data_IF_453151792457
#
_entry.id   IF_453151792457
#
_cell.length_a   1.000
_cell.length_b   1.000
_cell.length_c   1.000
_cell.angle_alpha   90.00
_cell.angle_beta   90.00
_cell.angle_gamma   90.00
#
_symmetry.space_group_name_H-M   'P 1'
#
loop_
_entity.id
_entity.type
_entity.pdbx_description
1 polymer ?
#
# COMPACT_ATOMS: atom_id res chain seq x y z
N UNK A 1 14.70 -12.75 -10.01
CA UNK A 1 15.91 -11.95 -9.30
C UNK A 1 14.34 -11.10 -9.36
N UNK A 2 14.58 -10.54 -7.55
CA UNK A 2 12.86 -9.33 -7.53
C UNK A 2 14.16 -8.18 -7.67
N UNK A 3 13.11 -7.08 -7.84
CA UNK A 3 13.23 -5.79 -8.12
C UNK A 3 14.02 -5.14 -6.92
N UNK A 4 13.52 -5.70 -5.77
CA UNK A 4 13.70 -5.19 -4.42
C UNK A 4 14.27 -6.29 -3.82
N UNK A 5 15.47 -6.79 -3.65
CA UNK A 5 15.92 -7.35 -3.05
C UNK A 5 16.67 -7.95 -1.59
N UNK A 6 15.75 -8.90 -1.29
CA UNK A 6 15.67 -9.16 0.24
C UNK A 6 17.18 -9.26 0.64
N UNK A 7 18.35 -9.23 0.16
CA UNK A 7 19.44 -9.05 0.99
C UNK A 7 19.34 -7.34 1.31
N UNK A 8 18.96 -6.69 0.66
CA UNK A 8 18.92 -5.24 0.30
C UNK A 8 17.89 -4.80 1.72
N UNK A 9 16.64 -5.14 1.58
CA UNK A 9 15.70 -4.89 3.03
C UNK A 9 16.17 -5.58 3.97
N UNK A 10 17.11 -6.45 4.26
CA UNK A 10 17.48 -7.41 5.46
C UNK A 10 18.70 -6.16 5.74
N UNK A 11 19.42 -5.14 5.27
CA UNK A 11 20.46 -4.45 5.12
C UNK A 11 19.93 -3.15 5.63
N UNK A 12 18.73 -2.61 5.11
CA UNK A 12 17.89 -1.39 5.29
C UNK A 12 17.10 -2.07 6.77
N UNK A 13 17.20 -2.97 7.01
CA UNK A 13 16.69 -3.58 8.58
C UNK A 13 17.74 -3.17 9.47
N UNK A 14 18.88 -3.56 8.94
CA UNK A 14 19.93 -3.41 9.94
C UNK A 14 20.36 -2.48 10.25
N UNK A 15 20.56 -1.15 9.20
CA UNK A 15 20.75 0.04 8.90
C UNK A 15 19.42 0.93 10.06
N UNK A 16 18.50 1.09 9.82
CA UNK A 16 16.94 0.72 10.40
C UNK A 16 17.60 0.95 12.36
N UNK A 17 17.75 -0.44 12.60
CA UNK A 17 17.94 -0.74 13.74
C UNK A 17 18.92 0.01 14.64
N UNK A 18 20.28 0.05 13.88
CA UNK A 18 21.11 0.37 13.90
C UNK A 18 20.77 2.07 14.60
N UNK A 19 20.49 3.07 13.44
CA UNK A 19 20.16 4.22 13.45
C UNK A 19 18.85 4.57 14.31
N UNK A 20 18.35 3.42 14.89
CA UNK A 20 16.76 4.26 15.36
C UNK A 20 16.00 4.64 14.97
N UNK A 21 15.75 4.72 13.71
CA UNK A 21 15.02 4.65 12.53
C UNK A 21 13.30 4.37 12.84
N UNK A 22 13.39 3.20 13.44
CA UNK A 22 11.47 2.32 13.43
C UNK A 22 11.35 3.31 14.94
N UNK A 23 12.24 3.58 15.73
CA UNK A 23 12.04 3.99 17.39
C UNK A 23 11.29 5.73 16.77
N UNK A 24 12.00 6.59 15.89
CA UNK A 24 11.55 7.87 15.15
C UNK A 24 10.12 7.42 14.36
N UNK A 25 9.98 6.65 13.49
CA UNK A 25 8.97 6.46 13.25
C UNK A 25 7.99 6.04 14.02
N UNK A 26 7.80 5.27 15.25
CA UNK A 26 6.94 4.92 16.16
C UNK A 26 6.54 6.40 17.11
N UNK A 27 7.49 7.48 17.02
CA UNK A 27 7.33 8.51 17.70
C UNK A 27 6.36 9.46 16.56
N UNK A 28 6.81 9.52 15.55
CA UNK A 28 5.77 10.21 14.47
C UNK A 28 4.45 9.53 14.56
N UNK A 29 4.05 8.25 14.90
CA UNK A 29 3.19 7.39 15.04
C UNK A 29 2.45 8.13 16.07
N UNK A 30 3.00 8.05 17.11
CA UNK A 30 2.73 8.42 18.46
C UNK A 30 2.24 9.77 18.96
N UNK A 31 2.79 10.61 17.77
CA UNK A 31 2.46 12.40 17.57
C UNK A 31 1.23 12.73 16.96
N UNK A 32 0.74 11.87 16.55
CA UNK A 32 -0.68 11.89 15.87
C UNK A 32 -1.83 11.95 17.00
N UNK A 33 -2.81 13.24 16.21
CA UNK A 33 -3.62 13.20 16.90
C UNK A 33 -4.46 12.19 17.10
N UNK A 34 -5.41 11.80 18.75
CA UNK A 34 -6.22 9.96 18.33
C UNK A 34 -7.40 10.94 18.27
N UNK A 35 -8.18 9.60 18.01
CA UNK A 35 -9.29 10.16 17.30
C UNK A 35 -10.53 8.43 17.87
N UNK A 36 -11.50 8.90 17.87
CA UNK A 36 -12.60 7.38 17.84
C UNK A 36 -13.10 6.90 16.33
N UNK A 37 -12.18 5.81 16.26
CA UNK A 37 -12.68 4.77 15.06
C UNK A 37 -13.62 3.81 15.76
N UNK A 38 -14.48 3.66 15.01
CA UNK A 38 -15.60 2.35 15.15
C UNK A 38 -15.09 1.08 14.55
N UNK A 39 -14.35 1.08 13.43
CA UNK A 39 -13.15 -0.10 13.33
C UNK A 39 -13.78 -0.70 12.32
N UNK A 40 -14.87 -0.59 11.34
CA UNK A 40 -15.50 -1.25 10.56
C UNK A 40 -15.02 -1.92 9.37
N UNK A 41 -13.74 -1.64 8.97
CA UNK A 41 -12.83 -1.96 7.91
C UNK A 41 -13.22 -1.23 6.51
N UNK A 42 -14.11 -0.65 6.35
CA UNK A 42 -15.15 -0.01 5.42
C UNK A 42 -13.62 0.78 4.48
N UNK A 43 -13.11 1.68 5.24
CA UNK A 43 -11.43 2.21 4.08
C UNK A 43 -10.59 1.03 4.19
N UNK A 44 -10.36 0.32 4.21
CA UNK A 44 -9.43 -1.15 4.42
C UNK A 44 -9.62 -1.57 2.73
N UNK A 45 -9.72 -0.64 1.72
CA UNK A 45 -9.88 -1.00 0.07
C UNK A 45 -9.01 -0.49 -0.72
N UNK A 46 -8.23 0.12 -0.38
CA UNK A 46 -6.90 0.54 -1.62
C UNK A 46 -5.66 0.28 -1.01
N UNK A 47 -4.67 -0.11 -1.98
CA UNK A 47 -3.26 0.25 -1.48
C UNK A 47 -3.25 1.71 -1.57
N UNK A 48 -2.54 2.16 -0.19
CA UNK A 48 -2.38 3.18 0.38
C UNK A 48 -0.94 3.32 -0.26
N UNK A 49 -0.41 4.96 -0.80
CA UNK A 49 0.95 5.09 -0.40
C UNK A 49 2.15 4.99 0.64
N UNK A 50 2.86 4.00 0.50
CA UNK A 50 3.53 4.24 1.97
C UNK A 50 5.42 4.57 1.57
N UNK A 51 5.90 5.20 2.84
CA UNK A 51 7.37 4.83 3.01
C UNK A 51 7.94 3.89 2.97
N UNK A 52 9.65 3.78 2.61
CA UNK A 52 10.26 2.88 2.48
C UNK A 52 10.07 2.55 4.07
N UNK A 53 10.66 2.82 4.89
CA UNK A 53 10.49 2.61 6.68
C UNK A 53 9.50 2.36 6.95
N UNK A 54 8.35 2.45 6.48
CA UNK A 54 7.21 1.89 6.68
C UNK A 54 7.16 0.56 5.89
N UNK A 55 7.30 0.61 5.06
CA UNK A 55 7.02 -1.18 4.48
C UNK A 55 8.87 -2.14 5.13
N UNK A 56 9.37 -1.52 5.79
CA UNK A 56 10.39 -2.47 6.16
C UNK A 56 9.88 -2.70 7.39
N UNK A 57 9.48 -1.56 8.00
CA UNK A 57 8.94 -1.64 9.68
C UNK A 57 7.18 -3.31 9.56
N UNK A 58 6.55 -3.06 8.32
CA UNK A 58 5.70 -3.71 7.97
C UNK A 58 6.39 -5.56 8.38
N UNK A 59 7.33 -5.35 6.67
CA UNK A 59 7.89 -6.53 6.56
C UNK A 59 8.76 -7.16 7.91
N UNK A 60 9.21 -6.78 8.63
CA UNK A 60 9.69 -6.82 10.48
C UNK A 60 8.82 -7.59 10.91
N UNK A 61 7.61 -7.16 11.10
CA UNK A 61 6.17 -7.54 11.73
C UNK A 61 5.91 -8.72 11.22
N UNK A 62 5.89 -9.35 9.87
CA UNK A 62 5.28 -10.30 9.24
C UNK A 62 5.86 -11.54 9.14
N UNK A 63 7.75 -11.01 9.20
CA UNK A 63 8.73 -12.13 9.43
C UNK A 63 8.66 -13.10 10.62
N UNK A 64 8.25 -13.03 11.29
CA UNK A 64 8.06 -13.57 13.00
C UNK A 64 6.92 -14.10 13.35
N UNK A 65 5.90 -13.94 11.67
CA UNK A 65 4.42 -14.63 11.58
C UNK A 65 4.33 -15.52 10.78
N UNK A 66 4.79 -16.24 10.23
CA UNK A 66 4.75 -17.16 8.98
C UNK A 66 3.51 -17.34 8.35
N UNK A 67 2.08 -18.15 8.92
CA UNK A 67 1.30 -17.55 8.47
C UNK A 67 0.52 -16.93 8.38
N UNK A 68 0.48 -15.87 8.87
CA UNK A 68 0.20 -14.30 8.49
C UNK A 68 0.43 -13.96 7.32
N UNK A 69 2.43 -13.90 7.49
CA UNK A 69 2.51 -13.74 5.98
C UNK A 69 2.65 -13.99 4.81
N UNK A 70 1.97 -15.36 4.76
CA UNK A 70 1.79 -16.37 3.54
C UNK A 70 0.38 -16.05 3.35
N UNK A 71 -0.72 -15.77 4.40
CA UNK A 71 -2.45 -15.30 4.00
C UNK A 71 -1.75 -13.99 3.28
N UNK A 72 -0.90 -12.92 3.62
CA UNK A 72 -0.70 -11.55 3.44
C UNK A 72 -0.59 -11.61 1.99
N UNK A 73 0.40 -12.43 1.17
CA UNK A 73 0.77 -12.66 0.40
C UNK A 73 0.04 -12.59 -0.59
N UNK A 74 -0.39 -14.38 -0.21
CA UNK A 74 -1.28 -14.41 -1.37
C UNK A 74 -2.44 -13.57 -1.51
N UNK A 75 -3.03 -12.22 -0.87
CA UNK A 75 -4.01 -11.72 -0.88
C UNK A 75 -3.22 -10.23 -1.58
N UNK A 76 -2.16 -10.15 -1.68
CA UNK A 76 -1.23 -9.29 -2.25
C UNK A 76 -0.84 -9.67 -4.11
N UNK A 77 -1.10 -10.76 -4.03
CA UNK A 77 -1.07 -11.34 -5.76
C UNK A 77 -2.24 -11.21 -6.21
N UNK A 78 -3.39 -11.42 -5.73
CA UNK A 78 -4.69 -11.53 -5.88
C UNK A 78 -4.69 -10.15 -5.69
N UNK A 79 -5.11 -9.08 -5.04
CA UNK A 79 -4.95 -7.82 -5.55
C UNK A 79 -4.65 -7.17 -6.48
N UNK A 80 -3.16 -7.40 -6.51
CA UNK A 80 -1.88 -6.67 -7.86
C UNK A 80 -2.56 -7.07 -9.09
N UNK A 81 -2.68 -8.64 -8.98
CA UNK A 81 -3.05 -9.13 -10.73
C UNK A 81 -4.36 -8.71 -10.95
N UNK A 82 -5.38 -8.68 -9.85
CA UNK A 82 -6.44 -8.07 -10.51
C UNK A 82 -6.88 -7.30 -10.49
N UNK A 83 -6.38 -6.42 -9.87
CA UNK A 83 -6.63 -4.73 -9.66
C UNK A 83 -7.27 -4.22 -11.07
N UNK A 84 -6.98 -4.32 -12.07
CA UNK A 84 -7.80 -3.52 -13.16
C UNK A 84 -9.62 -4.32 -13.50
N UNK A 85 -9.52 -5.71 -12.82
CA UNK A 85 -10.38 -6.37 -13.19
C UNK A 85 -11.64 -6.43 -12.24
N UNK A 86 -11.58 -6.58 -10.81
CA UNK A 86 -12.55 -6.66 -10.31
C UNK A 86 -11.63 -5.54 -8.89
N UNK A 87 -12.93 -5.17 -7.90
CA UNK A 87 -11.68 -4.34 -6.87
C UNK A 87 -12.05 -5.52 -5.70
N UNK A 88 -10.45 -5.45 -5.18
CA UNK A 88 -10.25 -6.52 -4.41
C UNK A 88 -10.26 -5.61 -2.82
N UNK A 89 -10.21 -5.99 -1.63
CA UNK A 89 -10.33 -5.51 -0.17
C UNK A 89 -8.56 -4.83 0.11
N UNK A 90 -8.02 -4.25 0.76
CA UNK A 90 -7.00 -4.11 1.11
C UNK A 90 -6.52 -6.08 1.66
N UNK A 91 -5.23 -6.05 1.15
CA UNK A 91 -4.75 -7.53 1.41
C UNK A 91 -4.57 -7.85 3.22
N UNK A 92 -4.32 -6.70 3.85
CA UNK A 92 -4.13 -7.03 5.44
C UNK A 92 -5.44 -6.65 5.92
N UNK A 93 -6.61 -6.70 5.19
CA UNK A 93 -8.09 -6.67 5.96
C UNK A 93 -8.29 -8.25 6.37
N UNK A 94 -9.01 -8.99 7.83
CA UNK A 94 -9.48 -10.33 7.77
C UNK A 94 -10.47 -10.33 7.27
N UNK A 95 -11.41 -11.23 7.62
CA UNK A 95 -12.67 -11.40 7.68
C UNK A 95 -13.55 -10.80 8.42
N UNK A 96 -13.37 -10.37 9.37
CA UNK A 96 -13.92 -9.96 10.61
C UNK A 96 -13.77 -8.22 10.58
N UNK A 97 -13.42 -7.76 9.44
CA UNK A 97 -13.30 -6.46 8.85
C UNK A 97 -11.89 -5.56 9.92
N UNK A 98 -11.17 -6.25 10.26
CA UNK A 98 -10.16 -6.03 10.85
C UNK A 98 -8.64 -5.76 10.27
N UNK A 99 -7.65 -5.14 10.72
CA UNK A 99 -6.26 -5.37 9.83
C UNK A 99 -5.32 -6.08 10.68
N UNK A 100 -5.30 -6.61 10.17
CA UNK A 100 -4.12 -7.79 10.21
C UNK A 100 -2.68 -7.65 10.82
N UNK A 101 -2.44 -6.23 10.21
CA UNK A 101 -1.31 -5.23 10.38
C UNK A 101 -1.31 -4.00 11.02
N UNK A 102 -2.36 -4.15 12.04
CA UNK A 102 -2.91 -3.08 12.87
C UNK A 102 -1.45 -2.06 13.74
N UNK A 103 -0.92 -2.64 14.53
CA UNK A 103 -0.11 -2.03 14.75
C UNK A 103 1.06 -1.40 14.26
N UNK A 104 1.45 -1.59 12.56
CA UNK A 104 2.14 -1.46 11.87
C UNK A 104 1.46 -0.22 11.06
N UNK A 105 0.60 -0.38 10.64
CA UNK A 105 -0.16 0.16 9.81
C UNK A 105 0.35 1.48 9.19
N UNK A 106 0.18 1.76 7.82
CA UNK A 106 0.98 2.80 7.70
C UNK A 106 0.58 4.29 8.24
N UNK A 107 1.18 5.45 7.88
CA UNK A 107 0.48 7.02 7.98
C UNK A 107 -0.82 7.16 7.35
N UNK A 108 -1.03 6.97 6.08
CA UNK A 108 -1.92 7.14 5.28
C UNK A 108 -3.28 6.37 6.17
N UNK A 109 -2.72 5.10 6.55
CA UNK A 109 -4.16 4.66 7.13
C UNK A 109 -4.83 5.08 8.89
N UNK A 110 -3.61 5.32 9.28
CA UNK A 110 -3.80 6.32 10.09
C UNK A 110 -4.30 7.71 10.73
N UNK A 111 -4.06 8.47 8.94
CA UNK A 111 -4.47 10.07 9.28
C UNK A 111 -6.03 9.89 8.55
N UNK A 112 -6.66 8.86 7.57
CA UNK A 112 -8.03 8.82 7.27
C UNK A 112 -8.79 9.39 7.52
N UNK A 113 -8.93 9.07 9.53
CA UNK A 113 -10.38 9.85 9.51
C UNK A 113 -10.03 11.25 10.07
N UNK A 114 -8.52 11.27 10.08
CA UNK A 114 -8.84 12.96 10.32
C UNK A 114 -8.41 14.28 9.58
N UNK A 115 -9.10 13.44 8.20
CA UNK A 115 -9.16 14.44 6.84
C UNK A 115 -10.64 15.52 7.08
N UNK A 116 -10.21 16.32 6.86
CA UNK A 116 -11.62 17.19 7.21
C UNK A 116 -12.58 17.05 5.78
N UNK A 117 -13.64 17.11 5.87
CA UNK A 117 -14.39 16.36 4.97
C UNK A 117 -14.06 17.61 3.47
N UNK A 118 -14.18 18.49 3.29
CA UNK A 118 -13.84 19.55 2.45
C UNK A 118 -12.79 19.06 1.66
N UNK A 119 -11.34 18.83 2.58
CA UNK A 119 -10.21 18.21 1.59
C UNK A 119 -10.26 17.05 1.34
N UNK A 120 -10.65 16.03 1.59
CA UNK A 120 -11.13 14.70 1.61
C UNK A 120 -12.37 14.56 -0.44
N UNK A 121 -13.50 15.72 -0.22
CA UNK A 121 -14.06 15.58 -1.54
C UNK A 121 -13.10 16.45 -2.49
N UNK A 122 -12.19 17.20 -2.08
CA UNK A 122 -11.99 17.43 -3.23
C UNK A 122 -10.52 16.19 -3.98
N UNK A 123 -10.24 15.87 -2.92
CA UNK A 123 -8.95 14.95 -3.31
C UNK A 123 -9.80 13.72 -3.89
N UNK A 124 -10.70 13.55 -3.57
CA UNK A 124 -11.80 12.37 -3.89
C UNK A 124 -12.15 12.21 -5.70
N UNK A 125 -12.57 13.76 -6.00
CA UNK A 125 -12.65 14.34 -7.31
C UNK A 125 -11.71 14.20 -8.28
N UNK A 126 -10.47 14.73 -7.89
CA UNK A 126 -9.14 14.53 -8.58
C UNK A 126 -8.90 12.75 -8.81
N UNK A 127 -8.87 12.05 -7.87
CA UNK A 127 -8.76 10.40 -8.12
C UNK A 127 -9.31 10.14 -8.63
N UNK A 128 -11.05 10.46 -9.21
CA UNK A 128 -11.89 10.20 -10.33
C UNK A 128 -11.26 10.18 -11.53
N UNK A 129 -11.04 11.64 -11.78
CA UNK A 129 -10.51 12.17 -12.77
C UNK A 129 -9.28 11.22 -13.37
N UNK A 130 -8.39 10.99 -12.39
CA UNK A 130 -7.01 10.35 -12.79
C UNK A 130 -7.62 8.96 -12.89
N UNK A 131 -8.40 8.31 -12.32
CA UNK A 131 -8.16 7.14 -12.86
C UNK A 131 -9.26 6.96 -14.19
N UNK A 132 -9.97 7.62 -14.66
CA UNK A 132 -10.78 7.90 -16.19
C UNK A 132 -9.54 8.30 -17.14
N UNK A 133 -8.60 8.58 -16.63
CA UNK A 133 -7.35 9.22 -17.74
C UNK A 133 -6.36 8.04 -17.77
N UNK A 134 -6.14 7.16 -16.69
CA UNK A 134 -5.48 6.25 -16.61
C UNK A 134 -6.43 5.18 -17.21
N UNK A 135 -7.85 4.82 -17.20
CA UNK A 135 -8.62 3.90 -18.23
C UNK A 135 -8.06 4.14 -19.36
N UNK A 136 -8.02 5.38 -20.05
CA UNK A 136 -7.98 5.92 -21.45
C UNK A 136 -6.57 5.19 -21.84
N UNK A 137 -5.45 5.78 -21.49
CA UNK A 137 -4.03 5.25 -21.25
C UNK A 137 -3.96 3.84 -21.26
N UNK A 138 -4.70 3.14 -20.38
CA UNK A 138 -4.84 1.30 -20.65
C UNK A 138 -5.26 1.01 -22.04
N UNK A 139 -6.34 2.13 -21.98
CA UNK A 139 -7.17 1.01 -23.43
C UNK A 139 -6.02 1.49 -24.87
N UNK A 140 -5.88 2.70 -24.73
CA UNK A 140 -4.94 3.03 -25.96
C UNK A 140 -3.83 2.18 -26.15
N UNK A 141 -2.67 1.76 -25.20
CA UNK A 141 -1.55 1.24 -25.21
C UNK A 141 -1.40 -0.44 -25.30
N UNK A 142 -2.88 -0.50 -24.42
CA UNK A 142 -2.61 -2.36 -24.36
C UNK A 142 -3.71 -2.57 -24.78
N UNK A 143 -5.23 -2.06 -25.42
CA UNK A 143 -6.18 -2.27 -25.98
C UNK A 143 -6.95 -3.42 -24.92
N UNK A 144 -7.02 -3.06 -23.35
CA UNK A 144 -8.33 -3.34 -22.71
C UNK A 144 -8.48 -2.38 -22.12
N UNK A 145 -9.92 -3.00 -21.32
CA UNK A 145 -10.75 -1.78 -21.18
C UNK A 145 -10.55 -2.00 -19.28
N UNK A 146 -10.01 -1.04 -18.12
CA UNK A 146 -10.69 -1.43 -16.60
C UNK A 146 -12.14 -1.68 -16.37
N UNK A 147 -12.11 -2.27 -15.84
CA UNK A 147 -13.56 -2.48 -15.02
C UNK A 147 -13.90 -2.11 -14.66
N UNK A 148 -15.24 -0.99 -15.22
CA UNK A 148 -16.16 0.21 -14.35
C UNK A 148 -16.30 0.38 -12.99
N UNK A 149 -16.37 -0.78 -12.28
CA UNK A 149 -16.45 -1.21 -10.76
C UNK A 149 -15.05 -0.21 -10.16
N UNK A 150 -13.87 -0.94 -11.02
CA UNK A 150 -13.06 -0.53 -10.38
C UNK A 150 -11.81 0.73 -10.68
N UNK A 151 -12.58 1.66 -11.79
CA UNK A 151 -12.47 2.94 -12.21
C UNK A 151 -13.47 4.08 -11.62
N UNK A 152 -14.67 3.29 -11.01
CA UNK A 152 -15.25 4.39 -10.14
C UNK A 152 -15.75 3.88 -8.93
N UNK A 153 -14.61 3.03 -8.18
CA UNK A 153 -14.38 3.10 -6.54
C UNK A 153 -14.49 4.24 -5.81
N UNK A 154 -15.05 4.13 -5.01
CA UNK A 154 -14.96 5.33 -4.10
C UNK A 154 -14.83 5.02 -2.30
N UNK A 155 -13.59 4.80 -1.74
CA UNK A 155 -14.02 5.20 -0.01
C UNK A 155 -14.59 6.39 -0.09
N UNK A 156 -16.25 6.24 0.40
CA UNK A 156 -16.52 7.89 1.12
C UNK A 156 -15.66 8.25 2.40
N UNK A 157 -15.89 9.53 2.69
CA UNK A 157 -15.68 10.07 3.55
C UNK A 157 -16.19 9.56 4.85
N UNK A 158 -15.47 9.22 5.88
CA UNK A 158 -15.63 8.27 7.15
C UNK A 158 -16.47 9.95 8.08
N UNK A 159 -17.94 9.53 8.02
CA UNK A 159 -18.55 10.61 9.17
C UNK A 159 -18.63 10.39 10.05
N UNK A 160 -18.04 8.83 10.63
CA UNK A 160 -18.54 8.32 12.02
C UNK A 160 -17.11 8.00 12.79
N UNK A 161 -16.17 8.61 11.90
CA UNK A 161 -14.97 8.89 12.76
C UNK A 161 -14.83 10.22 13.59
N UNK A 162 -14.33 10.57 14.87
CA UNK A 162 -14.55 11.64 15.95
C UNK A 162 -13.13 11.70 16.24
N UNK A 163 -12.71 13.17 15.79
CA UNK A 163 -11.13 13.34 16.40
C UNK A 163 -11.59 13.54 17.71
N UNK A 164 -10.12 13.39 18.67
CA UNK A 164 -10.69 13.90 20.44
C UNK A 164 -10.18 15.55 20.51
N UNK A 165 -9.54 16.58 19.44
CA UNK A 165 -9.31 17.91 19.38
C UNK A 165 -9.88 18.17 18.23
N UNK A 166 -9.60 18.14 16.98
CA UNK A 166 -9.54 18.52 15.97
C UNK A 166 -9.33 17.82 14.47
N UNK A 167 -9.68 17.86 13.56
CA UNK A 167 -9.45 17.45 12.31
C UNK A 167 -8.26 18.33 11.90
N UNK A 168 -6.90 17.58 10.70
CA UNK A 168 -5.72 17.94 10.64
C UNK A 168 -5.92 18.45 9.69
N UNK A 169 -5.26 19.82 9.73
CA UNK A 169 -5.18 21.03 8.70
C UNK A 169 -4.22 20.15 7.41
N UNK A 170 -4.44 20.42 6.14
CA UNK A 170 -3.79 19.99 4.97
C UNK A 170 -1.98 19.97 5.44
N UNK A 171 -1.76 21.15 6.29
CA UNK A 171 -0.28 21.79 6.27
C UNK A 171 0.26 20.37 7.33
N UNK A 172 -0.59 20.04 8.61
CA UNK A 172 -0.06 19.27 9.54
C UNK A 172 0.09 17.93 9.16
N UNK A 173 -0.87 17.90 8.12
CA UNK A 173 -0.65 16.60 7.48
C UNK A 173 0.35 15.81 6.82
N UNK A 174 0.34 16.88 5.88
CA UNK A 174 1.85 16.94 5.25
C UNK A 174 3.21 16.88 5.90
N UNK A 175 3.36 18.05 6.96
CA UNK A 175 4.38 17.51 8.00
C UNK A 175 4.58 16.41 8.48
N UNK A 176 3.78 15.48 8.61
CA UNK A 176 3.85 14.06 8.98
C UNK A 176 4.96 13.39 7.86
N UNK A 177 4.19 13.41 6.46
CA UNK A 177 4.74 12.71 5.64
C UNK A 177 6.05 13.08 5.15
N UNK A 178 6.59 14.35 5.53
CA UNK A 178 7.82 15.33 5.77
C UNK A 178 8.18 14.23 6.43
N UNK A 179 8.12 14.15 7.77
CA UNK A 179 8.67 13.53 8.53
C UNK A 179 9.54 11.87 8.25
N UNK A 180 8.42 11.19 7.58
CA UNK A 180 8.41 10.25 6.96
C UNK A 180 9.73 10.09 6.16
N UNK A 181 9.51 10.92 4.75
CA UNK A 181 11.08 11.12 4.05
C UNK A 181 11.71 11.83 4.54
N UNK A 182 12.26 12.17 5.44
CA UNK A 182 13.53 12.21 6.12
C UNK A 182 13.84 11.06 6.45
N UNK A 183 12.93 10.11 7.43
CA UNK A 183 13.61 8.58 7.50
C UNK A 183 13.64 7.95 6.87
N UNK A 184 13.20 7.98 5.43
CA UNK A 184 13.77 7.49 4.04
C UNK A 184 14.90 8.40 3.85
N UNK A 185 14.98 9.23 3.26
CA UNK A 185 16.58 10.01 3.10
C UNK A 185 17.41 9.43 3.96
N UNK A 186 17.37 9.27 4.90
CA UNK A 186 18.43 8.41 5.96
C UNK A 186 18.93 7.09 5.39
N UNK A 187 17.69 6.10 4.72
CA UNK A 187 18.10 4.75 4.03
C UNK A 187 18.93 4.98 2.78
N UNK A 188 17.75 5.75 2.41
CA UNK A 188 18.65 5.98 0.49
C UNK A 188 20.02 6.40 0.70
N UNK A 189 20.76 7.76 1.63
CA UNK A 189 22.19 8.21 1.60
C UNK A 189 23.13 7.11 2.31
N UNK A 190 22.44 5.99 2.67
CA UNK A 190 23.56 4.76 3.30
C UNK A 190 23.92 3.79 2.56
N UNK A 191 23.33 3.78 1.19
CA UNK A 191 23.09 2.87 -0.19
C UNK A 191 23.44 1.64 0.07
N UNK A 192 22.04 1.27 0.92
CA UNK A 192 21.74 -0.08 1.60
C UNK A 192 20.79 -0.81 0.04
N UNK A 193 20.01 0.31 -0.35
CA UNK A 193 19.28 0.14 -1.29
C UNK A 193 19.39 0.81 -2.69
N UNK A 194 19.18 0.34 -3.86
CA UNK A 194 19.32 1.45 -5.41
C UNK A 194 17.82 1.17 -5.85
N UNK A 195 17.04 2.07 -5.61
CA UNK A 195 15.65 2.01 -6.27
C UNK A 195 15.03 3.27 -6.75
N UNK A 196 14.67 3.00 -7.80
CA UNK A 196 14.03 4.54 -8.06
C UNK A 196 13.45 4.89 -6.86
N UNK A 197 13.67 6.53 -6.77
CA UNK A 197 12.57 6.99 -6.24
C UNK A 197 11.06 7.66 -6.73
N UNK A 198 9.78 7.07 -6.31
CA UNK A 198 8.67 7.05 -6.79
C UNK A 198 7.57 6.78 -5.70
N UNK A 199 6.30 7.61 -6.36
CA UNK A 199 5.08 6.93 -5.25
C UNK A 199 4.76 5.48 -5.68
N UNK A 200 5.29 4.26 -4.63
CA UNK A 200 4.75 2.81 -4.07
C UNK A 200 4.02 2.86 -2.88
N UNK A 201 2.68 2.49 -3.45
CA UNK A 201 1.31 1.84 -2.51
C UNK A 201 2.10 0.80 -1.80
N UNK A 202 1.47 0.66 -0.62
CA UNK A 202 2.11 -1.28 0.28
C UNK A 202 2.19 -2.28 -0.37
N UNK A 203 1.36 -2.65 -1.20
CA UNK A 203 1.66 -4.12 -2.31
C UNK A 203 2.44 -3.96 -3.34
N UNK A 204 2.89 -2.75 -3.83
CA UNK A 204 3.76 -2.34 -5.29
C UNK A 204 5.17 -2.73 -4.33
N UNK A 205 5.46 -2.45 -2.98
CA UNK A 205 6.36 -2.95 -2.23
C UNK A 205 6.56 -4.23 -2.19
N UNK A 206 5.43 -4.82 -1.39
CA UNK A 206 5.86 -6.55 -2.07
C UNK A 206 5.95 -7.15 -2.83
N UNK A 207 5.06 -6.60 -4.27
CA UNK A 207 5.48 -7.12 -5.65
C UNK A 207 6.74 -6.78 -5.81
N UNK A 208 7.59 -6.49 -5.63
CA UNK A 208 8.45 -5.97 -5.74
C UNK A 208 9.59 -6.40 -5.14
N UNK A 209 9.73 -6.54 -4.06
CA UNK A 209 10.63 -7.41 -2.90
C UNK A 209 9.82 -9.50 -3.87
N UNK A 210 9.04 -9.41 -4.22
CA UNK A 210 8.79 -10.59 -4.23
C UNK A 210 8.99 -10.76 -6.04
N UNK A 211 9.08 -10.10 -6.76
CA UNK A 211 8.76 -10.01 -8.27
C UNK A 211 9.71 -9.27 -8.97
N UNK A 212 10.36 -9.68 -10.07
CA UNK A 212 10.86 -8.13 -10.97
C UNK A 212 9.74 -7.98 -11.48
N UNK A 213 9.64 -5.98 -11.54
CA UNK A 213 8.64 -5.08 -11.34
C UNK A 213 8.16 -4.99 -13.01
N UNK A 214 9.03 -5.28 -14.15
CA UNK A 214 8.54 -5.43 -15.59
C UNK A 214 8.20 -6.96 -15.57
N UNK A 215 8.52 -8.00 -15.22
CA UNK A 215 7.78 -9.23 -15.44
C UNK A 215 6.43 -9.45 -14.65
N UNK A 216 6.36 -8.54 -13.34
CA UNK A 216 4.85 -8.48 -12.79
C UNK A 216 3.77 -7.67 -13.32
N UNK A 217 4.31 -6.49 -13.91
CA UNK A 217 3.17 -5.84 -14.73
C UNK A 217 3.16 -6.29 -16.34
N UNK A 218 4.09 -6.83 -16.46
CA UNK A 218 3.86 -7.65 -18.11
C UNK A 218 2.70 -8.50 -17.65
N UNK A 219 2.70 -9.83 -16.50
CA UNK A 219 1.84 -10.57 -16.47
C UNK A 219 0.78 -9.91 -16.08
N UNK A 220 0.68 -8.83 -15.74
CA UNK A 220 -0.65 -8.13 -15.02
C UNK A 220 -1.46 -7.80 -16.56
N UNK A 221 -0.91 -7.29 -17.30
CA UNK A 221 -1.28 -6.77 -18.66
C UNK A 221 -1.60 -7.82 -19.38
N UNK A 222 -0.92 -9.42 -19.61
CA UNK A 222 -1.31 -10.15 -20.18
C UNK A 222 -3.06 -10.72 -19.87
N UNK A 223 -2.63 -10.81 -18.42
CA UNK A 223 -4.05 -11.86 -17.65
C UNK A 223 -5.13 -10.48 -18.05
N UNK A 224 -5.10 -9.17 -17.67
CA UNK A 224 -6.21 -8.39 -18.21
C UNK A 224 -6.87 -8.63 -19.35
N UNK A 225 -6.20 -8.87 -20.09
CA UNK A 225 -5.95 -9.10 -21.81
C UNK A 225 -7.01 -10.28 -21.92
N UNK A 226 -6.46 -11.73 -21.26
CA UNK A 226 -6.94 -12.99 -21.30
C UNK A 226 -7.16 -13.01 -20.37
N UNK A 227 -8.35 -13.35 -20.17
CA UNK A 227 -9.46 -13.52 -18.56
C UNK A 227 -9.17 -15.22 -18.62
N UNK A 228 -9.29 -15.82 -19.78
CA UNK A 228 -9.42 -17.74 -19.48
C UNK A 228 -8.38 -17.98 -18.43
N UNK A 229 -6.59 -17.46 -18.99
CA UNK A 229 -5.45 -18.19 -18.49
C UNK A 229 -5.20 -17.62 -17.11
N UNK A 230 -6.34 -16.61 -16.75
CA UNK A 230 -5.80 -15.48 -14.90
C UNK A 230 -5.99 -15.96 -14.06
N UNK A 231 -6.58 -16.87 -13.68
CA UNK A 231 -6.66 -17.67 -12.31
C UNK A 231 -5.84 -18.69 -12.71
N UNK A 232 -5.25 -19.55 -13.47
CA UNK A 232 -4.28 -20.56 -13.31
C UNK A 232 -2.82 -19.88 -13.54
N UNK A 233 -2.93 -18.73 -14.22
CA UNK A 233 -1.64 -18.00 -14.30
C UNK A 233 -0.69 -17.23 -12.94
N UNK A 234 -2.59 -16.61 -11.76
CA UNK A 234 -2.11 -16.46 -10.43
C UNK A 234 -1.83 -17.48 -9.57
N UNK A 235 -2.90 -18.63 -9.67
CA UNK A 235 -2.30 -19.61 -8.92
C UNK A 235 -0.93 -20.30 -9.07
N UNK A 236 -0.16 -20.45 -10.27
CA UNK A 236 0.99 -20.30 -10.21
C UNK A 236 1.94 -19.96 -9.75
N UNK A 237 2.11 -19.00 -10.07
CA UNK A 237 2.92 -17.71 -9.06
C UNK A 237 2.54 -17.73 -8.10
N UNK A 238 1.15 -18.08 -7.44
CA UNK A 238 1.15 -18.02 -5.64
C UNK A 238 2.12 -19.52 -5.57
N UNK A 239 2.50 -20.33 -6.52
CA UNK A 239 2.82 -21.82 -6.07
C UNK A 239 4.66 -21.48 -6.19
N UNK A 240 4.73 -20.44 -6.59
CA UNK A 240 6.12 -20.58 -6.79
C UNK A 240 6.44 -19.78 -5.70
N UNK A 241 5.96 -18.58 -4.87
CA UNK A 241 6.43 -17.91 -3.54
C UNK A 241 6.00 -18.27 -2.99
N UNK A 242 4.95 -19.05 -2.67
CA UNK A 242 4.25 -19.30 -0.89
C UNK A 242 4.65 -20.50 -0.44
N UNK A 243 5.33 -21.14 -1.32
CA UNK A 243 6.43 -22.32 -0.67
C UNK A 243 7.34 -22.31 -0.10
#
# INVERSE_FOLDING_TARGET
MTSIKNKDILNCIDYSIKNKLFEKLNDVYKSLPVGNCLGCGNCCMESVGINLIEFLNIFCYLEDRVDLKKSCISKILDYYFEEYTKKNPCPFKDNNNRCLIYEVRPLNCRMFGHWKKEDYNKNLDNVIEKNNNYRELMKKQYGFEINDEVVNYRIDYCDRFIPNKDYLSKSKRLSFFDELMTLDSNIYSSGCIDIDFRDRGIVEYFIESLLYRNLAYNVKIRISKEPEIRKRTIDRIKRIILV
#
